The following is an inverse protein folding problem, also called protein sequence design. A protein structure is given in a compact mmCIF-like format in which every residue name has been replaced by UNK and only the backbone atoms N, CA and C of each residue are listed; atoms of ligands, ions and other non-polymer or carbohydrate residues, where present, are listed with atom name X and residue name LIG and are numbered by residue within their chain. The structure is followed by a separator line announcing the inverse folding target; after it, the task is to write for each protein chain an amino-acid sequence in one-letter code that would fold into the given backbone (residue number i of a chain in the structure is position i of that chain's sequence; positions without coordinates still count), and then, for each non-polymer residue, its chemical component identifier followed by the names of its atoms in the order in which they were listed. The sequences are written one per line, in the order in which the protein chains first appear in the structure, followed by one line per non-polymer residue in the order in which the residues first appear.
data_IF_875829335128
#
_entry.id   IF_875829335128
#
_cell.length_a   1.000
_cell.length_b   1.000
_cell.length_c   1.000
_cell.angle_alpha   90.00
_cell.angle_beta   90.00
_cell.angle_gamma   90.00
#
_symmetry.space_group_name_H-M   'P 1'
#
loop_
_entity.id
_entity.type
_entity.pdbx_description
1 polymer ?
#
# COMPACT_ATOMS: atom_id res chain seq x y z
N UNK A 1 -39.89 13.30 6.77
CA UNK A 1 -39.30 14.41 6.80
C UNK A 1 -38.01 14.64 7.73
N UNK A 2 -38.52 14.44 9.35
CA UNK A 2 -37.59 14.97 9.75
C UNK A 2 -36.43 13.93 9.89
N UNK A 3 -36.30 12.74 9.91
CA UNK A 3 -35.89 11.34 9.55
C UNK A 3 -34.58 11.85 7.98
N UNK A 4 -35.00 12.09 7.17
CA UNK A 4 -34.49 12.44 5.71
C UNK A 4 -33.53 14.06 5.96
N UNK A 5 -34.04 15.05 6.77
CA UNK A 5 -33.13 16.04 7.35
C UNK A 5 -32.05 15.36 7.98
N UNK A 6 -32.08 14.71 8.98
CA UNK A 6 -31.09 13.72 9.51
C UNK A 6 -30.13 13.05 8.35
N UNK A 7 -30.66 12.48 7.58
CA UNK A 7 -29.87 11.45 7.14
C UNK A 7 -29.65 11.72 5.36
N UNK A 8 -29.61 13.23 5.44
CA UNK A 8 -29.40 13.55 3.74
C UNK A 8 -27.29 13.78 3.97
N UNK A 9 -26.86 13.36 2.78
CA UNK A 9 -25.57 13.81 3.15
C UNK A 9 -25.13 14.68 1.58
N UNK A 10 -25.85 14.28 0.30
CA UNK A 10 -25.53 14.87 -0.91
C UNK A 10 -26.71 15.54 -1.27
N UNK A 11 -26.26 15.90 -2.54
CA UNK A 11 -27.96 16.99 -3.63
C UNK A 11 -28.31 17.73 -2.77
N UNK A 12 -27.79 18.37 -1.91
CA UNK A 12 -28.14 20.07 -1.28
C UNK A 12 -26.96 20.97 -0.89
N UNK A 13 -27.60 21.96 -0.64
CA UNK A 13 -25.90 22.92 -0.53
C UNK A 13 -25.36 22.40 0.42
N UNK A 14 -26.05 22.84 1.77
CA UNK A 14 -25.73 22.24 3.22
C UNK A 14 -24.74 20.45 2.79
N UNK A 15 -24.31 19.90 2.05
CA UNK A 15 -23.69 18.67 2.04
C UNK A 15 -22.68 18.29 2.47
N UNK A 16 -22.57 16.93 2.87
CA UNK A 16 -21.66 16.40 3.22
C UNK A 16 -21.48 15.72 4.84
N UNK A 17 -20.83 15.42 5.81
CA UNK A 17 -21.00 14.67 6.98
C UNK A 17 -21.17 15.67 8.07
N UNK A 18 -20.03 16.73 8.00
CA UNK A 18 -19.97 17.49 9.04
C UNK A 18 -21.11 18.17 9.15
N UNK A 19 -21.60 19.03 7.87
CA UNK A 19 -23.54 19.63 7.96
C UNK A 19 -24.27 18.73 8.13
N UNK A 20 -24.32 17.43 8.20
CA UNK A 20 -25.19 15.96 8.12
C UNK A 20 -25.38 16.42 9.77
N UNK A 21 -23.87 16.50 10.73
CA UNK A 21 -23.59 16.16 12.49
C UNK A 21 -24.32 17.68 12.62
N UNK A 22 -24.18 18.67 11.87
CA UNK A 22 -24.73 20.34 12.49
C UNK A 22 -26.25 19.72 12.77
N UNK A 23 -26.64 19.42 11.34
CA UNK A 23 -28.23 19.37 11.23
C UNK A 23 -28.60 18.28 12.10
N UNK A 24 -28.00 17.69 12.55
CA UNK A 24 -27.99 16.31 14.26
C UNK A 24 -28.36 17.55 15.18
N UNK A 25 -27.16 18.16 15.60
CA UNK A 25 -26.70 18.99 16.33
C UNK A 25 -28.33 19.56 16.69
N UNK A 26 -28.37 20.45 15.86
CA UNK A 26 -29.26 21.55 15.69
C UNK A 26 -31.07 20.74 16.17
N UNK A 27 -31.32 19.72 15.66
CA UNK A 27 -32.64 18.47 16.10
C UNK A 27 -32.40 18.51 17.54
N UNK A 28 -31.23 18.11 17.96
CA UNK A 28 -31.55 17.87 19.65
C UNK A 28 -31.62 18.80 20.63
N UNK A 29 -31.26 19.98 20.17
CA UNK A 29 -31.50 21.60 20.81
C UNK A 29 -32.90 22.17 20.42
N UNK A 30 -33.22 21.84 19.25
CA UNK A 30 -34.74 21.78 18.91
C UNK A 30 -35.88 20.87 19.79
N UNK A 31 -35.26 20.24 19.53
CA UNK A 31 -36.55 18.91 20.54
C UNK A 31 -36.38 19.54 22.20
N UNK A 32 -35.18 19.90 22.67
CA UNK A 32 -34.92 20.27 23.94
C UNK A 32 -35.80 21.38 24.34
N UNK A 33 -35.65 22.50 23.31
CA UNK A 33 -36.43 24.12 23.36
C UNK A 33 -37.48 23.60 23.30
N UNK A 34 -38.35 22.42 22.49
CA UNK A 34 -39.56 22.26 22.20
C UNK A 34 -39.98 21.49 23.62
N UNK A 35 -39.81 20.77 23.84
CA UNK A 35 -39.61 19.98 25.64
C UNK A 35 -40.43 21.39 26.57
N UNK A 36 -39.03 21.95 26.23
CA UNK A 36 -39.33 23.27 27.93
C UNK A 36 -40.44 24.17 27.52
N UNK A 37 -40.45 24.29 25.93
CA UNK A 37 -41.46 25.82 25.88
C UNK A 37 -42.71 24.95 25.97
N UNK A 38 -43.66 23.82 25.76
CA UNK A 38 -44.37 22.99 25.89
C UNK A 38 -44.81 22.62 26.98
N UNK A 39 -43.83 22.59 28.00
CA UNK A 39 -44.10 22.17 29.49
C UNK A 39 -44.22 20.61 29.66
N UNK A 40 -43.11 20.04 28.22
CA UNK A 40 -43.38 18.83 28.53
C UNK A 40 -42.89 17.53 29.69
N UNK A 41 -41.74 18.54 30.64
CA UNK A 41 -40.71 17.67 31.36
C UNK A 41 -42.48 16.10 32.18
N UNK A 42 -43.45 16.93 32.41
CA UNK A 42 -44.84 15.72 32.85
C UNK A 42 -44.59 14.59 32.06
N UNK A 43 -44.14 14.69 30.92
CA UNK A 43 -44.53 13.41 30.05
C UNK A 43 -43.08 12.88 29.57
N UNK A 44 -42.00 12.92 30.00
CA UNK A 44 -40.62 12.91 29.47
C UNK A 44 -40.95 11.38 30.29
N UNK A 45 -41.15 10.32 31.44
CA UNK A 45 -41.65 9.43 31.41
C UNK A 45 -42.61 8.41 30.47
N UNK A 46 -43.54 9.02 29.93
CA UNK A 46 -44.27 8.75 28.94
C UNK A 46 -43.44 8.66 27.29
N UNK A 47 -42.83 9.63 27.18
CA UNK A 47 -41.85 10.07 26.32
C UNK A 47 -41.00 8.77 26.06
N UNK A 48 -39.96 8.52 26.87
CA UNK A 48 -39.41 6.96 27.35
C UNK A 48 -39.77 6.00 27.20
N UNK A 49 -40.97 5.91 27.86
CA UNK A 49 -41.73 4.59 27.34
C UNK A 49 -41.65 4.07 25.90
N UNK A 50 -42.09 5.59 25.12
CA UNK A 50 -42.53 5.50 23.66
C UNK A 50 -40.72 4.81 23.17
N UNK A 51 -39.50 5.17 23.63
CA UNK A 51 -38.57 4.30 23.36
C UNK A 51 -38.51 2.94 23.55
N UNK A 52 -38.94 2.02 24.75
CA UNK A 52 -39.06 0.87 24.97
C UNK A 52 -38.43 -0.13 24.26
N UNK A 53 -37.17 -1.25 24.19
CA UNK A 53 -36.36 -1.90 23.59
C UNK A 53 -35.45 -1.22 22.30
N UNK A 54 -35.72 0.43 22.17
CA UNK A 54 -35.46 1.18 21.41
C UNK A 54 -34.09 2.14 21.55
N UNK A 55 -34.14 2.58 22.73
CA UNK A 55 -33.14 3.37 23.91
C UNK A 55 -32.44 2.41 24.82
N UNK A 56 -31.06 2.31 24.48
CA UNK A 56 -30.35 1.62 25.37
C UNK A 56 -29.09 2.88 26.16
N UNK A 57 -29.51 2.94 27.27
CA UNK A 57 -28.50 3.56 28.87
C UNK A 57 -28.79 3.07 29.56
N UNK A 58 -27.44 3.16 30.81
CA UNK A 58 -27.00 3.15 31.79
C UNK A 58 -27.97 3.44 32.88
N UNK A 59 -28.40 4.92 32.37
CA UNK A 59 -29.04 5.80 33.81
C UNK A 59 -30.17 5.05 34.21
N UNK A 60 -30.37 5.27 35.08
CA UNK A 60 -31.89 4.61 36.26
C UNK A 60 -33.06 5.61 35.96
N UNK A 61 -33.81 5.39 35.97
CA UNK A 61 -34.97 6.75 35.81
C UNK A 61 -34.57 7.74 36.47
N UNK A 62 -34.73 7.74 37.72
CA UNK A 62 -34.03 8.85 38.84
C UNK A 62 -33.16 10.03 38.44
N UNK A 63 -32.29 9.06 37.91
CA UNK A 63 -30.86 9.91 37.48
C UNK A 63 -31.45 10.44 35.80
N UNK A 64 -32.43 10.04 35.04
CA UNK A 64 -33.02 10.53 33.96
C UNK A 64 -33.82 11.76 34.45
N UNK A 65 -34.68 11.71 35.69
CA UNK A 65 -35.73 13.02 36.08
C UNK A 65 -34.97 13.81 36.34
N UNK A 66 -33.79 13.05 37.45
CA UNK A 66 -32.83 14.61 37.87
C UNK A 66 -31.65 15.43 36.54
N UNK A 67 -32.22 14.58 36.11
CA UNK A 67 -31.01 15.41 34.92
C UNK A 67 -32.00 15.96 33.93
N UNK A 68 -33.56 15.68 33.60
CA UNK A 68 -34.46 15.95 32.80
C UNK A 68 -34.89 17.70 34.20
N UNK A 69 -34.79 17.72 35.64
CA UNK A 69 -34.95 18.56 36.16
C UNK A 69 -34.30 20.14 36.45
N UNK A 70 -32.90 19.41 36.06
CA UNK A 70 -31.72 20.02 36.04
C UNK A 70 -31.93 21.15 34.31
N UNK A 71 -32.06 20.04 33.19
CA UNK A 71 -32.03 20.50 32.12
C UNK A 71 -33.51 21.86 31.95
N UNK A 72 -34.32 21.99 32.56
CA UNK A 72 -35.02 23.01 33.07
C UNK A 72 -34.70 24.20 33.06
N UNK A 73 -33.52 24.16 33.40
CA UNK A 73 -32.95 25.48 34.16
C UNK A 73 -32.06 26.16 33.05
N UNK A 74 -31.70 24.94 32.13
CA UNK A 74 -30.60 25.58 31.48
C UNK A 74 -31.48 26.05 30.21
N UNK A 75 -30.64 27.84 29.06
CA UNK A 75 -31.50 28.03 28.15
C UNK A 75 -30.61 27.78 26.87
N UNK A 76 -31.57 27.03 25.92
CA UNK A 76 -31.26 26.34 24.46
C UNK A 76 -30.29 27.20 24.31
N UNK A 77 -30.23 28.09 23.94
CA UNK A 77 -29.03 29.06 23.45
C UNK A 77 -27.35 28.92 24.59
N UNK A 78 -27.69 28.80 25.71
CA UNK A 78 -26.65 28.80 26.68
C UNK A 78 -25.51 26.91 25.99
N UNK A 79 -26.26 26.18 25.14
CA UNK A 79 -25.91 24.91 24.80
C UNK A 79 -24.99 24.56 23.73
N UNK A 80 -23.61 24.57 24.27
CA UNK A 80 -22.45 24.69 23.31
C UNK A 80 -22.11 23.38 22.62
N UNK A 81 -22.27 22.95 21.22
CA UNK A 81 -22.56 22.08 20.47
C UNK A 81 -21.16 21.51 19.81
N UNK A 82 -20.06 21.14 20.47
CA UNK A 82 -18.60 20.88 19.86
C UNK A 82 -18.31 19.49 18.90
N UNK A 83 -17.33 19.40 18.33
CA UNK A 83 -17.10 18.63 17.75
C UNK A 83 -15.97 18.50 17.35
N UNK A 84 -15.14 17.00 17.52
CA UNK A 84 -13.84 16.79 17.38
C UNK A 84 -13.51 16.42 16.03
N UNK A 85 -12.83 17.64 15.42
CA UNK A 85 -12.25 17.67 14.56
C UNK A 85 -11.34 16.91 13.86
N UNK A 86 -10.83 16.73 12.62
CA UNK A 86 -9.95 16.09 11.84
C UNK A 86 -9.71 16.41 10.33
N UNK A 87 -8.48 15.24 9.72
CA UNK A 87 -8.44 15.38 8.74
C UNK A 87 -8.67 14.18 7.43
N UNK A 88 -9.35 13.95 6.75
CA UNK A 88 -9.30 12.75 6.15
C UNK A 88 -7.67 12.24 5.54
N UNK A 89 -7.78 11.46 5.33
CA UNK A 89 -6.79 10.45 4.84
C UNK A 89 -6.90 9.16 4.33
N UNK A 90 -6.78 9.11 2.85
CA UNK A 90 -6.89 7.80 2.17
C UNK A 90 -5.83 6.86 2.93
N UNK A 91 -5.67 6.10 3.24
CA UNK A 91 -4.97 5.49 3.93
C UNK A 91 -5.04 3.79 3.34
N UNK A 92 -4.42 2.86 2.96
CA UNK A 92 -4.09 1.59 1.95
C UNK A 92 -5.40 1.40 1.02
N UNK A 93 -6.41 1.43 1.21
CA UNK A 93 -7.74 1.38 0.47
C UNK A 93 -8.79 2.05 1.18
N UNK A 94 -9.07 2.49 2.30
CA UNK A 94 -10.09 3.21 3.21
C UNK A 94 -9.62 4.60 3.28
N UNK A 95 -10.93 5.60 3.56
CA UNK A 95 -10.88 7.09 3.99
C UNK A 95 -11.15 6.73 5.78
N UNK A 96 -9.61 7.14 6.23
CA UNK A 96 -10.03 7.22 7.25
C UNK A 96 -10.02 8.77 7.86
N UNK A 97 -10.67 9.39 8.83
CA UNK A 97 -10.89 10.60 9.89
C UNK A 97 -10.34 10.34 11.06
N UNK A 98 -8.34 11.03 10.55
CA UNK A 98 -7.56 11.13 12.04
C UNK A 98 -8.56 12.55 12.82
N UNK A 99 -8.56 11.74 14.20
CA UNK A 99 -8.48 13.28 15.01
C UNK A 99 -7.31 14.16 14.93
N UNK A 100 -7.67 15.49 15.06
CA UNK A 100 -6.85 16.13 15.25
C UNK A 100 -6.21 16.33 16.46
N UNK A 101 -5.36 15.76 17.90
CA UNK A 101 -5.33 15.25 18.66
C UNK A 101 -4.45 16.57 19.54
N UNK A 102 -3.97 17.90 18.73
CA UNK A 102 -3.83 18.98 19.20
C UNK A 102 -5.30 20.28 19.89
N UNK A 103 -6.16 20.07 18.87
CA UNK A 103 -7.26 20.52 18.91
C UNK A 103 -7.73 19.50 19.92
N UNK A 104 -8.44 18.14 19.57
CA UNK A 104 -8.87 17.38 20.91
C UNK A 104 -8.42 17.69 22.26
N UNK A 105 -7.19 17.80 22.74
CA UNK A 105 -6.81 18.33 24.24
C UNK A 105 -7.17 19.69 24.57
N UNK A 106 -7.10 20.19 23.40
CA UNK A 106 -7.27 22.03 24.03
C UNK A 106 -9.14 21.84 24.42
N UNK A 107 -10.11 21.52 23.48
CA UNK A 107 -11.35 21.04 23.54
C UNK A 107 -11.55 20.48 24.81
N UNK A 108 -10.96 19.60 25.25
CA UNK A 108 -11.16 18.39 26.59
C UNK A 108 -11.04 19.37 27.68
N UNK A 109 -9.94 20.15 27.57
CA UNK A 109 -9.61 21.52 28.67
C UNK A 109 -10.39 22.83 28.57
N UNK A 110 -10.71 22.76 27.59
CA UNK A 110 -11.62 24.37 26.96
C UNK A 110 -13.32 23.30 28.16
N UNK A 111 -13.63 22.77 27.61
CA UNK A 111 -15.12 22.26 28.20
C UNK A 111 -14.97 21.74 29.55
N UNK A 112 -14.10 21.03 29.93
CA UNK A 112 -13.97 20.16 30.80
C UNK A 112 -13.56 19.91 32.23
N UNK A 113 -12.25 21.14 31.88
CA UNK A 113 -11.21 21.41 32.57
C UNK A 113 -9.98 20.34 32.59
N UNK A 114 -10.22 19.71 32.19
CA UNK A 114 -9.10 17.97 32.41
C UNK A 114 -8.39 18.61 31.27
N UNK A 115 -6.47 17.84 32.14
CA UNK A 115 -5.79 17.60 30.92
C UNK A 115 -5.44 16.74 30.55
N UNK A 116 -5.41 16.63 29.30
CA UNK A 116 -4.81 15.09 28.93
C UNK A 116 -4.21 14.88 27.63
N UNK A 117 -3.21 13.60 27.50
CA UNK A 117 -2.51 13.66 26.62
C UNK A 117 -3.24 13.24 25.28
N UNK A 118 -1.78 14.03 24.15
CA UNK A 118 -2.28 13.62 23.21
C UNK A 118 -2.03 11.97 22.34
N UNK A 119 -3.07 11.45 22.01
CA UNK A 119 -2.87 10.00 21.56
C UNK A 119 -1.54 9.98 19.97
N UNK A 120 -0.73 8.99 20.58
CA UNK A 120 0.31 8.80 19.49
C UNK A 120 -0.25 7.44 18.44
N UNK A 121 -0.85 6.77 18.34
CA UNK A 121 -1.49 6.32 18.14
C UNK A 121 -2.47 6.00 16.61
N UNK A 122 -3.23 7.56 16.46
CA UNK A 122 -4.33 8.10 16.06
C UNK A 122 -3.86 8.90 14.98
N UNK A 123 -2.41 8.87 14.44
CA UNK A 123 -1.67 9.35 13.45
C UNK A 123 -1.85 8.79 12.16
N UNK A 124 -1.03 9.01 11.13
CA UNK A 124 -0.98 8.49 9.70
C UNK A 124 0.12 7.62 9.65
N UNK A 125 1.41 8.17 10.39
CA UNK A 125 2.41 7.03 10.46
C UNK A 125 2.23 5.87 11.53
N UNK A 126 1.66 5.66 12.67
CA UNK A 126 0.88 5.19 13.70
C UNK A 126 0.24 3.96 12.89
N UNK A 127 -1.17 3.80 11.64
CA UNK A 127 -1.80 3.25 10.97
C UNK A 127 -0.91 2.89 10.14
N UNK A 128 0.29 3.62 9.29
CA UNK A 128 1.52 2.72 8.30
C UNK A 128 2.13 1.64 9.23
N UNK A 129 2.31 1.84 10.74
CA UNK A 129 3.75 1.01 11.39
C UNK A 129 2.58 0.09 11.45
N UNK A 130 1.67 -0.02 12.54
CA UNK A 130 0.48 -1.29 12.13
C UNK A 130 0.46 -1.90 10.74
N UNK A 131 0.22 -1.52 9.74
CA UNK A 131 -0.21 -1.82 8.61
C UNK A 131 1.08 -2.83 7.93
N UNK A 132 2.17 -2.11 8.02
CA UNK A 132 3.29 -2.63 7.46
C UNK A 132 3.89 -3.97 8.71
N UNK A 133 3.60 -3.92 9.69
CA UNK A 133 3.75 -5.10 10.55
C UNK A 133 3.16 -6.22 10.51
N UNK A 134 1.15 -6.12 9.74
CA UNK A 134 0.62 -6.88 9.51
C UNK A 134 0.71 -7.50 8.19
N UNK A 135 1.15 -7.00 7.11
CA UNK A 135 2.12 -7.10 6.17
C UNK A 135 3.29 -8.30 6.12
N UNK A 136 4.36 -7.83 7.22
CA UNK A 136 5.48 -8.92 6.93
C UNK A 136 4.84 -10.06 7.40
N UNK A 137 4.71 -10.70 7.72
CA UNK A 137 4.48 -11.80 8.17
C UNK A 137 3.47 -13.52 7.12
N UNK A 138 2.23 -12.23 6.56
CA UNK A 138 1.77 -12.41 5.17
C UNK A 138 2.89 -12.30 3.87
N UNK A 139 3.70 -12.04 3.63
CA UNK A 139 4.62 -11.16 2.78
C UNK A 139 5.71 -12.76 3.43
N UNK A 140 6.19 -13.17 4.29
CA UNK A 140 6.94 -14.11 4.54
C UNK A 140 6.80 -15.14 4.16
N UNK A 141 5.48 -15.94 4.99
CA UNK A 141 5.01 -17.08 4.19
C UNK A 141 4.86 -17.47 2.83
N UNK A 142 4.87 -16.25 2.07
CA UNK A 142 4.15 -16.27 0.60
C UNK A 142 5.16 -16.07 0.09
N UNK A 143 6.32 -15.27 -0.18
CA UNK A 143 7.46 -15.55 -0.06
C UNK A 143 8.43 -16.75 -0.07
N UNK A 144 8.46 -17.30 0.83
CA UNK A 144 9.07 -19.09 1.54
C UNK A 144 8.25 -19.87 0.67
N UNK A 145 7.01 -19.93 0.25
CA UNK A 145 6.03 -21.21 -0.34
C UNK A 145 6.49 -20.71 -1.96
N UNK A 146 6.55 -19.58 -2.42
CA UNK A 146 7.21 -18.41 -3.44
C UNK A 146 8.50 -19.23 -4.27
N UNK A 147 9.43 -19.10 -3.22
CA UNK A 147 10.64 -19.84 -3.14
C UNK A 147 11.17 -20.72 -3.72
N UNK A 148 10.35 -21.60 -3.13
CA UNK A 148 10.49 -22.75 -2.62
C UNK A 148 10.41 -23.99 -4.28
N UNK A 149 9.06 -23.05 -5.14
CA UNK A 149 8.64 -23.54 -6.51
C UNK A 149 10.19 -22.87 -7.39
N UNK A 150 10.51 -21.81 -6.94
CA UNK A 150 12.06 -20.99 -7.63
C UNK A 150 13.00 -22.10 -7.50
N UNK A 151 13.23 -22.48 -6.10
CA UNK A 151 14.43 -23.75 -6.15
C UNK A 151 13.90 -25.01 -6.58
N UNK A 152 13.12 -25.62 -6.71
CA UNK A 152 12.73 -26.70 -7.42
C UNK A 152 12.84 -26.05 -8.83
N UNK A 153 12.66 -25.79 -9.51
CA UNK A 153 13.05 -24.93 -11.11
C UNK A 153 14.77 -25.13 -10.90
N UNK A 154 14.93 -24.02 -9.94
CA UNK A 154 16.89 -24.13 -9.88
C UNK A 154 17.23 -25.74 -10.13
N UNK A 155 17.07 -26.20 -9.12
CA UNK A 155 17.81 -27.72 -8.80
C UNK A 155 17.61 -28.39 -9.92
N UNK A 156 15.91 -28.43 -10.53
CA UNK A 156 15.86 -28.84 -12.23
C UNK A 156 16.71 -28.84 -12.62
N UNK A 157 16.90 -27.39 -13.38
CA UNK A 157 18.21 -26.70 -14.25
C UNK A 157 19.52 -27.35 -13.95
N UNK A 158 20.02 -27.05 -12.73
CA UNK A 158 20.87 -27.96 -12.10
C UNK A 158 21.60 -29.06 -12.04
N UNK A 159 20.72 -29.81 -12.48
CA UNK A 159 20.26 -31.36 -12.89
C UNK A 159 20.79 -31.70 -14.64
N UNK A 160 20.74 -30.86 -15.20
CA UNK A 160 20.71 -30.62 -16.89
C UNK A 160 22.63 -30.44 -17.14
N UNK A 161 22.61 -31.07 -18.10
CA UNK A 161 24.34 -31.30 -18.39
C UNK A 161 24.89 -30.09 -18.93
N UNK A 162 25.92 -28.98 -18.48
CA UNK A 162 26.73 -28.11 -18.97
C UNK A 162 27.15 -28.71 -19.75
N UNK A 163 27.11 -27.62 -21.28
CA UNK A 163 28.06 -27.62 -22.31
C UNK A 163 29.43 -27.77 -22.23
N UNK A 164 29.70 -28.96 -22.67
CA UNK A 164 31.57 -28.52 -22.69
C UNK A 164 31.99 -28.16 -23.79
N UNK A 165 32.59 -27.31 -23.81
CA UNK A 165 33.32 -26.53 -24.71
C UNK A 165 34.07 -27.62 -25.80
N UNK A 166 33.75 -28.07 -27.12
CA UNK A 166 33.99 -28.68 -27.96
C UNK A 166 35.59 -27.76 -28.13
N UNK A 167 36.82 -28.78 -28.05
CA UNK A 167 38.06 -28.71 -28.32
C UNK A 167 38.23 -27.55 -29.37
N UNK A 168 38.77 -26.51 -29.37
CA UNK A 168 38.63 -25.94 -30.80
C UNK A 168 39.65 -26.44 -32.17
N UNK A 169 39.25 -26.60 -32.85
CA UNK A 169 40.26 -27.74 -34.12
C UNK A 169 41.61 -27.40 -34.25
N UNK A 170 42.35 -27.99 -34.20
CA UNK A 170 43.91 -28.04 -34.10
C UNK A 170 44.09 -27.37 -36.02
N UNK A 171 44.59 -26.42 -35.86
CA UNK A 171 44.92 -25.59 -37.40
C UNK A 171 45.67 -26.50 -37.85
N UNK A 172 45.17 -27.30 -39.30
CA UNK A 172 45.91 -28.30 -40.27
C UNK A 172 46.94 -27.48 -40.99
N UNK A 173 48.14 -27.73 -40.95
CA UNK A 173 49.36 -27.01 -41.42
C UNK A 173 49.19 -26.78 -42.94
N UNK A 174 49.35 -25.30 -43.23
CA UNK A 174 49.05 -25.07 -44.43
C UNK A 174 50.15 -25.38 -45.14
N UNK A 175 49.81 -25.81 -46.43
CA UNK A 175 51.15 -25.74 -47.43
C UNK A 175 51.55 -24.82 -48.19
N UNK A 176 52.96 -24.37 -48.33
CA UNK A 176 53.73 -23.60 -48.83
C UNK A 176 53.12 -23.05 -50.17
N UNK A 177 53.36 -21.46 -50.50
CA UNK A 177 53.27 -21.15 -51.75
C UNK A 177 54.55 -19.85 -51.55
N UNK A 178 55.55 -20.16 -52.30
CA UNK A 178 57.17 -19.09 -52.47
C UNK A 178 56.58 -19.02 -53.92
N UNK A 179 57.51 -17.76 -54.84
CA UNK A 179 57.68 -16.63 -53.80
C UNK A 179 56.78 -15.48 -54.88
N UNK A 180 57.27 -13.99 -54.11
CA UNK A 180 56.50 -12.84 -54.86
C UNK A 180 57.39 -11.93 -55.71
N UNK A 181 57.31 -10.92 -56.71
CA UNK A 181 57.93 -9.70 -56.35
C UNK A 181 56.84 -8.71 -56.34
N UNK A 182 57.42 -7.55 -55.75
CA UNK A 182 57.21 -6.27 -56.38
C UNK A 182 55.90 -5.31 -57.02
N UNK A 183 56.09 -4.08 -56.77
CA UNK A 183 56.33 -3.06 -55.90
C UNK A 183 55.55 -2.01 -56.28
N UNK A 184 55.92 -0.93 -55.07
CA UNK A 184 55.36 1.04 -55.02
C UNK A 184 54.35 2.01 -54.84
N UNK A 185 54.46 2.30 -53.73
CA UNK A 185 54.13 4.11 -53.48
C UNK A 185 52.80 4.39 -54.05
N UNK A 186 51.98 4.67 -52.76
CA UNK A 186 51.69 6.37 -52.19
C UNK A 186 50.92 7.27 -53.47
N UNK A 187 50.08 8.39 -53.07
CA UNK A 187 49.86 8.88 -51.72
C UNK A 187 47.73 9.45 -51.78
N UNK A 188 47.53 9.56 -50.33
CA UNK A 188 46.26 10.79 -50.29
C UNK A 188 46.63 12.07 -51.14
N UNK A 189 45.86 13.32 -50.68
CA UNK A 189 44.58 13.05 -49.37
C UNK A 189 42.98 14.08 -50.04
N UNK A 190 42.09 14.09 -49.35
CA UNK A 190 41.69 15.46 -48.50
C UNK A 190 39.97 16.18 -48.79
N UNK A 191 38.98 16.09 -47.75
CA UNK A 191 38.58 17.58 -47.75
C UNK A 191 37.06 17.86 -46.67
N UNK A 192 37.01 18.50 -46.02
CA UNK A 192 35.98 18.77 -44.76
C UNK A 192 34.55 19.91 -45.58
N UNK A 193 33.73 19.84 -45.23
CA UNK A 193 33.28 20.20 -43.60
C UNK A 193 32.26 20.47 -43.48
N UNK A 194 31.86 20.62 -41.87
CA UNK A 194 30.31 20.94 -41.39
C UNK A 194 29.90 22.42 -41.21
N UNK A 195 28.51 22.44 -40.74
CA UNK A 195 28.34 23.96 -39.97
C UNK A 195 26.45 23.70 -38.97
N UNK A 196 26.98 24.22 -38.08
CA UNK A 196 25.70 24.41 -36.48
C UNK A 196 25.83 25.89 -36.64
N UNK A 197 24.79 26.21 -36.32
CA UNK A 197 24.21 26.50 -35.07
C UNK A 197 22.69 26.81 -34.86
N UNK A 198 21.76 27.31 -33.80
CA UNK A 198 22.05 27.91 -32.32
C UNK A 198 21.46 27.74 -31.39
N UNK A 199 21.32 28.44 -30.15
CA UNK A 199 20.71 27.70 -28.98
C UNK A 199 19.85 29.20 -28.08
N UNK A 200 18.96 29.33 -27.85
CA UNK A 200 18.22 29.60 -26.51
C UNK A 200 16.70 29.12 -26.57
N UNK A 201 15.79 28.97 -25.29
CA UNK A 201 16.45 28.79 -23.72
C UNK A 201 14.50 28.39 -23.29
N UNK A 202 14.97 27.61 -21.79
CA UNK A 202 13.68 27.70 -21.05
C UNK A 202 13.50 26.37 -20.09
N UNK A 203 14.02 26.47 -19.16
CA UNK A 203 14.28 25.36 -18.30
C UNK A 203 13.52 24.92 -17.05
N UNK A 204 13.17 23.61 -16.94
CA UNK A 204 12.84 23.36 -15.66
C UNK A 204 13.55 21.45 -15.32
N UNK A 205 13.58 21.26 -14.50
CA UNK A 205 14.74 20.05 -13.70
C UNK A 205 13.89 19.28 -13.41
N UNK A 206 13.58 17.35 -13.69
CA UNK A 206 13.38 16.65 -12.98
C UNK A 206 14.13 15.37 -13.17
N UNK A 207 13.96 14.58 -11.48
CA UNK A 207 15.30 13.25 -11.44
C UNK A 207 15.27 12.30 -12.44
N UNK A 208 16.47 11.86 -12.56
CA UNK A 208 16.49 10.43 -13.39
C UNK A 208 16.17 9.45 -13.02
N UNK A 209 15.41 8.63 -13.62
CA UNK A 209 14.94 7.54 -13.53
C UNK A 209 15.55 6.01 -14.68
N UNK A 210 16.45 5.96 -13.83
CA UNK A 210 17.28 4.78 -14.74
C UNK A 210 16.59 3.72 -15.28
N UNK A 211 16.06 3.77 -16.20
CA UNK A 211 15.41 2.44 -17.40
C UNK A 211 16.40 1.54 -17.36
N UNK A 212 15.98 -0.03 -16.57
CA UNK A 212 16.75 -1.16 -16.68
C UNK A 212 16.56 -1.41 -18.19
N UNK A 213 16.96 -2.16 -19.35
CA UNK A 213 17.17 -2.48 -20.36
C UNK A 213 16.98 -4.40 -20.38
N UNK A 214 15.59 -4.37 -20.99
CA UNK A 214 15.49 -5.93 -20.84
C UNK A 214 17.01 -6.78 -21.53
N UNK A 215 17.57 -7.51 -20.96
CA UNK A 215 18.71 -7.96 -21.34
C UNK A 215 18.73 -9.14 -22.33
N UNK A 216 18.46 -8.56 -23.68
CA UNK A 216 18.08 -9.90 -24.99
C UNK A 216 19.89 -10.75 -24.82
N UNK A 217 19.77 -11.84 -24.18
CA UNK A 217 20.68 -12.44 -25.04
C UNK A 217 20.56 -13.29 -25.77
N UNK A 218 20.78 -12.77 -26.97
CA UNK A 218 20.76 -13.30 -28.27
C UNK A 218 21.95 -14.44 -28.68
N UNK A 219 21.60 -15.46 -28.14
CA UNK A 219 23.13 -16.32 -28.34
C UNK A 219 23.20 -17.19 -29.88
N UNK A 220 23.60 -17.11 -30.64
CA UNK A 220 23.96 -17.79 -32.00
C UNK A 220 23.70 -19.47 -32.06
N UNK A 221 24.25 -20.20 -31.18
CA UNK A 221 24.84 -21.35 -30.66
C UNK A 221 23.58 -21.75 -30.85
N UNK A 222 22.01 -21.35 -30.42
CA UNK A 222 20.66 -22.15 -29.96
C UNK A 222 19.71 -22.39 -31.32
N UNK A 223 20.33 -21.62 -32.54
CA UNK A 223 19.72 -21.69 -33.87
C UNK A 223 20.49 -23.11 -34.36
N UNK A 224 21.31 -23.29 -34.12
CA UNK A 224 21.97 -24.97 -34.98
C UNK A 224 21.43 -26.40 -34.39
N UNK A 225 20.80 -26.15 -33.29
CA UNK A 225 20.38 -27.76 -32.22
C UNK A 225 19.03 -27.95 -32.46
N UNK A 226 18.18 -27.24 -33.28
CA UNK A 226 16.84 -27.75 -33.22
C UNK A 226 16.82 -28.96 -34.42
N UNK A 227 17.60 -29.52 -34.82
CA UNK A 227 18.15 -30.69 -36.01
C UNK A 227 18.25 -32.11 -35.43
N UNK A 228 18.63 -31.83 -33.98
CA UNK A 228 19.23 -33.26 -33.33
C UNK A 228 18.92 -33.47 -32.33
N UNK A 229 17.68 -34.63 -31.55
CA UNK A 229 17.63 -34.68 -30.38
C UNK A 229 17.89 -34.54 -29.42
N UNK A 230 16.59 -33.63 -28.38
CA UNK A 230 16.58 -33.23 -27.30
C UNK A 230 17.51 -33.28 -25.99
N UNK A 231 18.72 -32.95 -26.07
CA UNK A 231 19.23 -32.68 -24.96
C UNK A 231 18.85 -31.06 -24.16
N UNK A 232 18.49 -30.96 -23.14
CA UNK A 232 18.21 -29.82 -22.53
C UNK A 232 19.41 -29.62 -21.65
N UNK A 233 19.99 -28.49 -22.08
CA UNK A 233 21.10 -28.19 -21.23
C UNK A 233 20.91 -26.78 -20.30
N UNK A 234 22.24 -27.38 -19.28
CA UNK A 234 21.68 -26.16 -17.86
C UNK A 234 21.55 -24.39 -18.53
N UNK A 235 20.54 -24.06 -18.06
CA UNK A 235 20.34 -22.59 -18.88
C UNK A 235 20.56 -21.26 -17.26
N UNK A 236 20.43 -21.93 -16.05
CA UNK A 236 20.49 -20.90 -15.14
C UNK A 236 22.17 -22.04 -14.55
N UNK A 237 23.23 -20.91 -14.45
CA UNK A 237 24.67 -21.32 -13.67
C UNK A 237 24.49 -20.72 -12.41
N UNK A 238 25.10 -21.52 -11.36
CA UNK A 238 25.33 -20.82 -10.21
C UNK A 238 25.83 -19.63 -9.47
N UNK A 239 26.83 -18.96 -10.42
CA UNK A 239 27.15 -17.64 -10.13
C UNK A 239 26.57 -16.65 -11.35
N UNK A 240 25.55 -17.19 -11.88
CA UNK A 240 24.58 -16.74 -12.52
C UNK A 240 23.88 -15.90 -11.94
N UNK A 241 23.07 -14.49 -12.61
CA UNK A 241 22.42 -13.76 -11.85
C UNK A 241 20.69 -13.96 -11.54
N UNK A 242 20.35 -15.03 -11.59
CA UNK A 242 19.43 -15.71 -10.99
C UNK A 242 19.38 -16.23 -9.98
N UNK A 243 20.43 -16.95 -9.57
CA UNK A 243 20.86 -17.48 -8.83
C UNK A 243 21.39 -16.79 -7.04
N UNK A 244 21.98 -15.48 -7.56
CA UNK A 244 22.31 -14.08 -7.25
C UNK A 244 20.99 -13.35 -6.82
N UNK A 245 20.05 -13.55 -7.42
CA UNK A 245 19.00 -13.07 -6.71
C UNK A 245 18.24 -14.14 -6.04
N UNK A 246 17.65 -15.29 -6.50
CA UNK A 246 17.48 -15.56 -5.41
C UNK A 246 17.70 -15.83 -4.13
N UNK A 247 19.24 -15.98 -3.95
CA UNK A 247 20.25 -15.39 -2.59
C UNK A 247 19.75 -14.48 -1.63
N UNK A 248 19.86 -13.90 -2.41
CA UNK A 248 19.15 -12.13 -2.00
C UNK A 248 17.56 -11.93 -1.34
N UNK A 249 17.04 -12.39 -2.54
CA UNK A 249 15.85 -13.27 -1.95
C UNK A 249 15.27 -13.72 -0.73
N UNK A 250 16.30 -14.88 -0.34
CA UNK A 250 16.20 -15.77 0.77
C UNK A 250 16.73 -15.40 1.78
N UNK A 251 17.48 -14.32 1.85
CA UNK A 251 18.09 -13.30 3.07
C UNK A 251 17.14 -12.22 3.64
N UNK A 252 16.75 -11.97 2.39
CA UNK A 252 15.80 -10.52 2.89
C UNK A 252 14.22 -11.27 3.25
N UNK A 253 14.21 -12.63 2.91
CA UNK A 253 12.89 -13.16 3.74
C UNK A 253 13.03 -13.45 4.95
N UNK A 254 14.02 -14.23 5.41
CA UNK A 254 15.06 -14.38 6.96
C UNK A 254 15.25 -13.13 7.90
N UNK A 255 15.05 -11.97 6.97
CA UNK A 255 15.84 -10.75 8.05
C UNK A 255 14.90 -10.14 8.05
N UNK A 256 13.16 -10.21 7.50
CA UNK A 256 11.98 -9.74 7.30
C UNK A 256 11.43 -9.94 8.57
N UNK A 257 11.08 -8.61 9.33
CA UNK A 257 10.59 -8.40 10.52
C UNK A 257 11.90 -7.94 11.54
N UNK A 258 13.01 -7.42 11.06
CA UNK A 258 14.38 -7.10 12.05
C UNK A 258 14.44 -5.75 11.75
N UNK A 259 13.84 -4.92 11.06
CA UNK A 259 13.60 -3.28 10.64
C UNK A 259 13.59 -2.87 11.82
N UNK A 260 14.09 -1.49 12.05
CA UNK A 260 13.55 -0.57 13.10
C UNK A 260 12.82 0.49 13.36
N UNK A 261 12.57 0.81 11.83
CA UNK A 261 11.74 1.73 11.43
C UNK A 261 10.89 1.30 10.65
N UNK A 262 9.23 2.16 10.10
CA UNK A 262 8.53 1.91 9.77
C UNK A 262 8.61 1.79 8.15
N UNK A 263 9.54 2.91 7.87
CA UNK A 263 10.19 3.08 6.35
C UNK A 263 10.95 1.87 6.13
N UNK A 264 12.04 1.63 6.82
CA UNK A 264 12.74 -0.23 6.44
C UNK A 264 11.64 -0.85 6.25
N UNK A 265 10.98 -1.68 7.28
CA UNK A 265 10.12 -2.60 7.59
C UNK A 265 8.85 -1.93 5.97
N UNK A 266 8.63 -1.21 5.71
CA UNK A 266 7.94 -0.94 4.29
C UNK A 266 9.02 -1.31 2.96
N UNK A 267 10.01 -0.52 3.21
CA UNK A 267 11.20 -0.79 2.04
C UNK A 267 11.57 -2.53 1.68
N UNK A 268 12.02 -3.04 3.22
CA UNK A 268 11.91 -4.44 2.93
C UNK A 268 11.10 -5.08 2.46
N UNK A 269 9.56 -5.17 2.80
CA UNK A 269 8.52 -5.74 2.28
C UNK A 269 8.20 -5.22 0.68
N UNK A 270 8.06 -4.39 0.12
CA UNK A 270 8.30 -4.16 -0.99
C UNK A 270 9.00 -4.36 -1.61
N UNK A 271 10.67 -4.31 -1.23
CA UNK A 271 11.94 -5.14 -2.32
C UNK A 271 11.56 -6.83 -2.00
N UNK A 272 11.38 -7.25 -1.06
CA UNK A 272 11.06 -8.71 -1.29
C UNK A 272 9.94 -9.25 -2.55
N UNK A 273 8.88 -8.35 -2.10
CA UNK A 273 7.80 -8.83 -3.19
C UNK A 273 8.56 -8.31 -4.30
N UNK A 274 9.18 -7.77 -4.95
CA UNK A 274 9.65 -7.11 -5.90
C UNK A 274 10.70 -8.49 -6.94
N UNK A 275 11.56 -8.35 -5.75
CA UNK A 275 12.65 -9.60 -6.01
C UNK A 275 11.87 -11.09 -6.48
N UNK A 276 10.86 -11.80 -5.50
CA UNK A 276 10.32 -12.68 -5.68
C UNK A 276 9.44 -12.73 -7.16
N UNK A 277 9.18 -11.74 -7.12
CA UNK A 277 7.96 -11.83 -8.96
C UNK A 277 8.99 -11.67 -9.83
N UNK A 278 10.23 -11.16 -9.62
CA UNK A 278 11.17 -11.19 -10.61
C UNK A 278 11.43 -12.69 -10.96
N UNK A 279 12.16 -13.38 -10.22
CA UNK A 279 12.74 -14.54 -9.71
C UNK A 279 11.33 -15.54 -10.31
N UNK A 280 10.05 -15.20 -10.34
CA UNK A 280 9.01 -16.17 -10.60
C UNK A 280 8.65 -15.88 -12.34
N UNK A 281 8.45 -14.09 -12.25
CA UNK A 281 8.37 -14.40 -14.03
C UNK A 281 9.43 -14.75 -14.62
N UNK A 282 11.01 -14.55 -14.19
CA UNK A 282 12.14 -15.26 -14.89
C UNK A 282 12.52 -17.09 -15.26
N UNK A 283 11.26 -17.27 -14.09
CA UNK A 283 11.06 -19.10 -14.39
C UNK A 283 9.82 -19.79 -14.71
N UNK A 284 8.99 -18.21 -15.09
CA UNK A 284 7.37 -19.44 -15.72
C UNK A 284 6.69 -19.86 -14.42
N UNK A 285 6.95 -19.03 -13.17
CA UNK A 285 6.21 -19.26 -12.57
C UNK A 285 4.99 -18.29 -12.28
N UNK A 286 3.33 -18.69 -11.83
CA UNK A 286 2.47 -17.83 -12.49
C UNK A 286 1.97 -17.58 -11.19
N UNK A 287 2.29 -15.92 -10.60
CA UNK A 287 1.69 -15.52 -8.92
C UNK A 287 0.08 -14.73 -9.84
N UNK A 288 -0.84 -14.85 -9.03
CA UNK A 288 -2.11 -14.13 -8.94
C UNK A 288 -1.57 -12.73 -8.51
N UNK A 289 -2.49 -11.71 -9.11
CA UNK A 289 -2.76 -10.32 -8.87
C UNK A 289 -2.97 -10.10 -7.28
N UNK A 290 -3.66 -11.14 -6.53
CA UNK A 290 -3.95 -11.07 -5.19
C UNK A 290 -2.99 -11.96 -4.18
N UNK A 291 -1.97 -12.47 -4.83
CA UNK A 291 -0.95 -13.46 -4.20
C UNK A 291 0.06 -12.64 -3.06
N UNK A 292 -0.27 -11.51 -2.91
CA UNK A 292 0.53 -10.23 -1.64
C UNK A 292 -0.57 -9.85 -1.14
N UNK A 293 -1.94 -10.13 -1.60
CA UNK A 293 -2.71 -9.30 -0.39
C UNK A 293 -3.07 -9.60 1.04
N UNK A 294 -3.47 -9.02 2.03
CA UNK A 294 -3.35 -9.44 3.24
C UNK A 294 -4.59 -9.85 3.84
N UNK A 295 -5.09 -10.81 4.40
CA UNK A 295 -6.23 -11.61 4.18
C UNK A 295 -7.94 -10.17 4.08
N UNK A 296 -7.83 -9.21 5.18
CA UNK A 296 -9.01 -8.66 5.07
C UNK A 296 -9.12 -7.39 3.80
N UNK A 297 -8.12 -7.44 3.09
CA UNK A 297 -8.12 -6.94 1.50
C UNK A 297 -9.42 -7.82 0.15
N UNK A 298 -9.08 -8.89 0.63
CA UNK A 298 -9.71 -10.50 -0.13
C UNK A 298 -11.06 -11.06 0.74
N UNK A 299 -11.12 -11.01 1.84
CA UNK A 299 -11.95 -11.46 3.03
C UNK A 299 -12.92 -10.52 3.46
N UNK A 300 -14.30 -10.44 2.79
CA UNK A 300 -15.48 -8.95 3.71
C UNK A 300 -15.64 -9.64 4.41
N UNK A 301 -15.89 -10.34 5.23
CA UNK A 301 -15.95 -11.00 6.16
C UNK A 301 -15.50 -10.81 7.83
N UNK A 302 -13.74 -10.60 7.86
CA UNK A 302 -12.75 -10.04 8.39
C UNK A 302 -12.95 -8.74 9.42
N UNK A 303 -13.58 -7.79 8.62
CA UNK A 303 -13.82 -7.19 9.36
C UNK A 303 -15.45 -6.65 10.02
N UNK A 304 -16.30 -7.46 9.43
CA UNK A 304 -17.50 -7.47 9.92
C UNK A 304 -17.72 -7.65 11.86
N UNK A 305 -18.06 -6.36 12.27
CA UNK A 305 -17.90 -6.75 13.87
C UNK A 305 -19.66 -7.16 13.60
N UNK A 306 -20.15 -8.45 14.02
CA UNK A 306 -21.42 -8.62 13.94
C UNK A 306 -21.72 -8.66 15.73
N UNK A 307 -22.19 -7.49 16.12
CA UNK A 307 -23.10 -6.85 17.09
C UNK A 307 -24.38 -7.80 17.75
N UNK A 308 -24.34 -8.65 18.38
CA UNK A 308 -25.32 -9.40 19.04
C UNK A 308 -26.56 -8.48 19.62
N UNK A 309 -27.80 -8.32 19.27
CA UNK A 309 -28.43 -7.48 20.25
C UNK A 309 -30.02 -8.58 20.77
N UNK A 310 -29.55 -9.73 21.16
CA UNK A 310 -30.56 -10.24 21.64
C UNK A 310 -30.11 -10.90 23.39
#
# INVERSE_FOLDING_TARGET
AVLDYLRVRKGIAEAGDLNRINRQKRMLVAIFDKIKQNGLLPSIPGILDAFDGNMYTNTTLSQTAALAAFAYNVEPDSIGMYSMGGHYKNIFNWNFVLTDQKARVKLIKDIYGVDVEQYKDYTSSAAQARWEKMRAPVIKERAEAALAKVKAKLDADAALPIPTPTPKPTPVPSTEPAPSPSESTEPAPSTSPTPTPTVPDGGSAEGAAAGIRPLSVSNPLLSLIALTGETQYRQYLPDGPVWALYNKAVAECAALGTQESTEELRAANDQLIADVQSLCSTLGIPLSSTYWRVNYETDKSFNEITVDFN
#
